data_IF_187831931575
#
_entry.id   IF_187831931575
#
_cell.length_a   1.000
_cell.length_b   1.000
_cell.length_c   1.000
_cell.angle_alpha   90.00
_cell.angle_beta   90.00
_cell.angle_gamma   90.00
#
_symmetry.space_group_name_H-M   'P 1'
#
loop_
_entity.id
_entity.type
_entity.pdbx_description
1 polymer ?
#
# COMPACT_ATOMS: atom_id res chain seq x y z
N UNK A 1 -5.56 -24.03 3.47
CA UNK A 1 -4.75 -22.82 2.72
C UNK A 1 -5.94 -22.10 1.97
N UNK A 2 -7.28 -22.08 2.13
CA UNK A 2 -8.33 -21.08 2.16
C UNK A 2 -8.67 -20.47 3.13
N UNK A 3 -8.60 -20.86 4.46
CA UNK A 3 -8.64 -19.70 5.25
C UNK A 3 -7.37 -18.42 5.35
N UNK A 4 -6.25 -19.19 5.12
CA UNK A 4 -4.93 -18.27 5.23
C UNK A 4 -5.45 -17.15 3.93
N UNK A 5 -6.18 -17.74 2.96
CA UNK A 5 -6.13 -16.51 1.98
C UNK A 5 -7.29 -15.90 2.35
N UNK A 6 -8.07 -15.93 2.86
CA UNK A 6 -9.34 -15.63 3.49
C UNK A 6 -9.26 -14.42 4.63
N UNK A 7 -7.88 -15.05 5.56
CA UNK A 7 -7.65 -13.79 6.39
C UNK A 7 -6.84 -12.78 5.87
N UNK A 8 -5.70 -13.30 4.55
CA UNK A 8 -5.18 -12.12 4.07
C UNK A 8 -5.87 -10.91 3.27
N UNK A 9 -7.32 -11.61 2.95
CA UNK A 9 -8.08 -10.88 1.86
C UNK A 9 -8.57 -9.72 2.93
N UNK A 10 -8.97 -10.22 3.62
CA UNK A 10 -9.72 -9.39 5.45
C UNK A 10 -8.87 -8.46 5.74
N UNK A 11 -7.41 -8.83 5.53
CA UNK A 11 -6.45 -8.21 6.03
C UNK A 11 -6.45 -6.62 4.64
N UNK A 12 -6.10 -7.32 3.75
CA UNK A 12 -6.11 -6.73 2.58
C UNK A 12 -6.94 -5.31 2.43
N UNK A 13 -8.55 -5.63 2.89
CA UNK A 13 -9.86 -5.19 2.66
C UNK A 13 -9.84 -3.86 4.25
N UNK A 14 -9.42 -4.41 4.98
CA UNK A 14 -8.74 -3.94 5.85
C UNK A 14 -7.85 -2.72 5.88
N UNK A 15 -6.63 -2.58 5.27
CA UNK A 15 -5.87 -2.08 4.58
C UNK A 15 -6.34 -0.72 3.98
N UNK A 16 -7.22 -1.26 2.97
CA UNK A 16 -8.15 0.03 1.95
C UNK A 16 -8.76 0.35 2.28
N UNK A 17 -9.62 0.24 3.49
CA UNK A 17 -10.31 1.01 4.15
C UNK A 17 -9.84 1.97 5.10
N UNK A 18 -8.41 1.53 5.69
CA UNK A 18 -7.63 3.03 6.17
C UNK A 18 -6.84 3.85 4.92
N UNK A 19 -6.40 3.34 3.81
CA UNK A 19 -5.87 4.07 2.48
C UNK A 19 -7.34 4.90 2.53
N UNK A 20 -8.38 4.53 2.09
CA UNK A 20 -9.73 5.39 2.00
C UNK A 20 -10.05 6.73 2.98
N UNK A 21 -9.77 6.45 4.25
CA UNK A 21 -9.85 7.43 5.60
C UNK A 21 -8.49 8.14 5.24
N UNK A 22 -7.79 7.94 4.94
CA UNK A 22 -6.25 8.87 4.65
C UNK A 22 -6.44 9.88 3.46
N UNK A 23 -7.15 9.23 2.57
CA UNK A 23 -7.58 9.83 1.52
C UNK A 23 -8.78 10.99 1.85
N UNK A 24 -9.59 10.65 2.19
CA UNK A 24 -10.54 11.57 3.09
C UNK A 24 -10.18 12.87 3.65
N UNK A 25 -8.53 13.03 4.05
CA UNK A 25 -7.92 14.42 4.29
C UNK A 25 -7.70 14.97 2.77
N UNK A 26 -7.70 14.63 2.07
CA UNK A 26 -7.33 15.05 0.49
C UNK A 26 -8.41 15.82 -0.59
N UNK A 27 -9.66 15.13 0.32
CA UNK A 27 -10.74 16.06 -0.57
C UNK A 27 -10.92 16.89 -1.56
N UNK A 28 -9.77 17.58 -1.12
CA UNK A 28 -9.63 19.10 -1.64
C UNK A 28 -9.47 18.85 -3.45
N UNK A 29 -8.60 17.73 -3.61
CA UNK A 29 -7.66 17.38 -4.49
C UNK A 29 -8.52 16.44 -5.32
N UNK A 30 -9.23 15.61 -5.13
CA UNK A 30 -9.71 14.46 -5.31
C UNK A 30 -11.50 13.80 -4.49
N UNK A 31 -12.35 13.98 -5.31
CA UNK A 31 -13.64 13.17 -4.42
C UNK A 31 -13.69 12.00 -4.53
N UNK A 32 -13.30 10.94 -5.91
CA UNK A 32 -13.56 9.66 -5.63
C UNK A 32 -12.16 9.07 -6.22
N UNK A 33 -10.90 8.87 -4.99
CA UNK A 33 -9.96 8.00 -5.10
C UNK A 33 -10.42 6.19 -5.62
N UNK A 34 -9.51 6.21 -6.37
CA UNK A 34 -9.58 5.02 -6.79
C UNK A 34 -8.08 3.98 -6.94
N UNK A 35 -7.94 2.53 -6.32
CA UNK A 35 -6.87 1.82 -6.58
C UNK A 35 -6.59 1.62 -8.14
N UNK A 36 -5.34 1.94 -8.35
CA UNK A 36 -4.78 2.22 -9.46
C UNK A 36 -4.24 0.91 -9.89
N UNK A 37 -3.24 0.36 -8.97
CA UNK A 37 -2.50 -1.06 -9.02
C UNK A 37 -2.25 -1.23 -7.55
N UNK A 38 -2.02 -2.78 -7.41
CA UNK A 38 -2.19 -3.32 -6.08
C UNK A 38 -1.36 -4.25 -6.66
N UNK A 39 -0.11 -4.41 -5.97
CA UNK A 39 1.22 -5.55 -6.39
C UNK A 39 2.00 -5.99 -5.17
N UNK A 40 2.17 -7.17 -5.75
CA UNK A 40 3.15 -7.92 -4.20
C UNK A 40 4.45 -7.68 -4.85
N UNK A 41 5.96 -7.08 -3.46
CA UNK A 41 6.57 -6.80 -4.04
C UNK A 41 7.61 -7.82 -3.27
N UNK A 42 7.82 -8.80 -2.28
CA UNK A 42 8.27 -9.44 -1.68
C UNK A 42 9.31 -9.96 -1.42
N UNK A 43 10.23 -9.42 -2.57
CA UNK A 43 11.56 -9.15 -2.68
C UNK A 43 12.23 -7.63 -2.88
N UNK A 44 11.70 -7.02 -3.05
CA UNK A 44 11.96 -5.22 -2.85
C UNK A 44 11.90 -5.02 -1.41
N UNK A 45 12.78 -4.78 -1.03
CA UNK A 45 12.72 -4.67 0.47
C UNK A 45 13.13 -2.93 0.53
N UNK A 46 12.20 -1.99 0.91
CA UNK A 46 12.57 -0.39 1.25
C UNK A 46 13.91 -0.17 2.04
N UNK A 47 14.40 0.78 1.86
CA UNK A 47 15.46 1.17 2.69
C UNK A 47 15.05 0.95 4.04
N UNK A 48 14.25 1.38 4.71
CA UNK A 48 13.99 1.35 6.43
C UNK A 48 13.97 -0.27 6.81
N UNK A 49 12.89 -1.43 5.88
CA UNK A 49 13.21 -2.32 5.62
C UNK A 49 14.58 -3.45 5.97
N UNK A 50 15.67 -3.06 5.54
CA UNK A 50 16.76 -3.32 4.92
C UNK A 50 17.61 -2.78 6.38
N UNK A 51 17.65 -1.51 6.89
CA UNK A 51 18.33 -1.33 8.03
C UNK A 51 17.74 -1.70 9.40
N UNK A 52 16.51 -1.67 9.74
CA UNK A 52 15.68 -2.77 10.26
C UNK A 52 16.42 -4.30 10.62
N UNK A 53 16.83 -4.72 9.43
CA UNK A 53 17.11 -5.73 9.04
C UNK A 53 18.49 -6.11 9.92
N UNK A 54 19.39 -5.17 9.56
CA UNK A 54 20.54 -5.14 9.75
C UNK A 54 20.64 -5.15 11.77
N UNK A 55 19.48 -4.13 11.85
CA UNK A 55 19.40 -4.55 13.53
C UNK A 55 19.06 -5.66 14.53
N UNK A 56 18.92 -6.59 13.30
CA UNK A 56 18.73 -7.94 14.25
C UNK A 56 17.20 -8.14 13.83
N UNK A 57 16.02 -7.69 13.27
CA UNK A 57 15.01 -7.57 13.37
C UNK A 57 14.57 -8.36 11.72
N UNK A 58 13.40 -9.44 11.80
CA UNK A 58 13.22 -9.89 10.88
C UNK A 58 12.33 -9.29 9.31
N UNK A 59 12.94 -9.41 8.41
CA UNK A 59 12.22 -9.10 6.93
C UNK A 59 10.70 -8.78 6.69
N UNK A 60 10.03 -7.92 6.07
CA UNK A 60 9.19 -8.50 5.93
C UNK A 60 8.46 -8.95 4.71
N UNK A 61 7.67 -10.35 5.29
CA UNK A 61 7.50 -11.42 4.13
C UNK A 61 6.54 -11.34 2.98
N UNK A 62 5.49 -10.56 3.19
CA UNK A 62 4.27 -10.15 2.60
C UNK A 62 4.43 -8.47 2.01
N UNK A 63 5.36 -7.79 1.41
CA UNK A 63 5.28 -6.61 1.24
C UNK A 63 4.23 -6.26 -0.21
N UNK A 64 3.22 -5.96 0.18
CA UNK A 64 2.36 -5.28 -1.24
C UNK A 64 2.59 -3.84 -1.02
N UNK A 65 2.66 -2.87 -2.62
CA UNK A 65 2.51 -1.59 -2.94
C UNK A 65 1.34 -1.45 -3.37
N UNK A 66 0.69 0.29 -2.92
CA UNK A 66 -0.98 0.71 -3.63
C UNK A 66 -0.29 1.95 -4.56
N UNK A 67 -1.44 2.02 -5.24
CA UNK A 67 -0.98 3.37 -6.66
C UNK A 67 -2.84 3.17 -6.64
N UNK A 68 -2.74 4.76 -5.61
CA UNK A 68 -4.13 5.47 -5.75
C UNK A 68 -4.27 6.15 -7.23
N UNK A 69 -4.90 6.27 -7.87
CA UNK A 69 -5.43 7.23 -8.74
C UNK A 69 -6.29 8.44 -8.20
N UNK A 70 -5.95 10.06 -8.04
CA UNK A 70 -6.66 10.81 -7.68
C UNK A 70 -6.68 11.65 -8.73
N UNK A 71 -8.19 11.28 -9.34
CA UNK A 71 -9.03 12.27 -10.65
C UNK A 71 -7.62 12.81 -11.81
N UNK A 72 -7.05 11.09 -11.94
CA UNK A 72 -6.16 10.87 -12.85
C UNK A 72 -4.21 11.45 -12.42
N UNK A 73 -4.08 11.60 -11.19
CA UNK A 73 -2.70 11.56 -11.00
C UNK A 73 -2.82 10.16 -10.14
N UNK A 74 -1.79 10.05 -10.42
CA UNK A 74 -1.23 8.52 -10.17
C UNK A 74 0.10 8.90 -8.39
N UNK A 75 -0.67 8.33 -7.05
CA UNK A 75 0.34 8.56 -6.00
C UNK A 75 0.62 6.97 -5.21
N UNK A 76 1.89 6.71 -4.51
CA UNK A 76 1.45 6.14 -3.62
C UNK A 76 1.30 5.84 -2.56
N UNK A 77 1.60 4.92 -1.91
CA UNK A 77 1.51 4.83 -0.16
C UNK A 77 1.83 5.82 0.50
N UNK A 78 2.69 6.87 0.36
CA UNK A 78 3.46 7.78 0.90
C UNK A 78 2.99 9.14 0.26
N UNK A 79 2.07 9.25 -0.43
CA UNK A 79 1.19 10.25 -0.94
C UNK A 79 2.29 10.99 -2.48
N UNK A 80 3.73 10.37 -2.55
CA UNK A 80 3.98 10.55 -3.41
C UNK A 80 3.45 10.55 -4.77
N UNK A 81 3.88 11.26 -5.75
CA UNK A 81 3.62 11.27 -7.28
C UNK A 81 4.02 10.25 -8.02
N UNK A 82 3.68 9.35 -8.40
CA UNK A 82 4.43 7.95 -9.42
C UNK A 82 4.46 8.77 -10.80
N UNK A 83 5.29 8.79 -11.35
CA UNK A 83 5.24 8.99 -12.73
C UNK A 83 5.27 7.87 -13.39
N UNK A 84 4.55 7.28 -14.15
CA UNK A 84 4.38 6.06 -14.81
C UNK A 84 5.47 5.33 -15.61
#
# INVERSE_FOLDING_TARGET
MDDIIHIHNANNEAAWEEVLKWEALHIGQCCDPRLKSFGGKAKDFSPRARIRHWMGYELPFDRHDWIVDRSGSSVDESGSSVND
#
